data_IF_633813491887
#
_entry.id   IF_633813491887
#
_cell.length_a   1.000
_cell.length_b   1.000
_cell.length_c   1.000
_cell.angle_alpha   90.00
_cell.angle_beta   90.00
_cell.angle_gamma   90.00
#
_symmetry.space_group_name_H-M   'P 1'
#
loop_
_entity.id
_entity.type
_entity.pdbx_description
1 polymer ?
#
# COMPACT_ATOMS: atom_id res chain seq x y z
N UNK A 1 23.35 -18.12 -6.29
CA UNK A 1 21.65 -18.66 -5.76
C UNK A 1 21.81 -19.39 -7.57
N UNK A 2 21.51 -21.00 -7.55
CA UNK A 2 20.56 -21.47 -8.79
C UNK A 2 19.31 -20.82 -8.37
N UNK A 3 19.04 -21.23 -9.96
CA UNK A 3 17.00 -21.27 -10.04
C UNK A 3 16.40 -21.76 -9.39
N UNK A 4 16.61 -23.30 -9.31
CA UNK A 4 16.12 -23.69 -8.43
C UNK A 4 15.93 -23.27 -6.53
N UNK A 5 17.32 -23.07 -6.23
CA UNK A 5 17.42 -22.69 -4.79
C UNK A 5 16.32 -21.28 -4.67
N UNK A 6 16.63 -20.73 -5.40
CA UNK A 6 16.37 -18.91 -5.50
C UNK A 6 14.19 -18.78 -5.29
N UNK A 7 13.98 -20.10 -6.12
CA UNK A 7 12.41 -20.73 -6.17
C UNK A 7 12.07 -21.12 -5.10
N UNK A 8 12.78 -22.17 -4.11
CA UNK A 8 12.27 -22.64 -3.11
C UNK A 8 12.57 -21.69 -1.94
N UNK A 9 13.63 -20.66 -2.26
CA UNK A 9 13.54 -19.61 -1.31
C UNK A 9 12.27 -18.84 -0.90
N UNK A 10 12.19 -18.16 -2.25
CA UNK A 10 11.08 -17.65 -2.54
C UNK A 10 9.63 -18.02 -2.18
N UNK A 11 9.57 -19.31 -2.54
CA UNK A 11 8.21 -20.43 -1.93
C UNK A 11 8.14 -20.04 -0.44
N UNK A 12 9.14 -20.54 0.17
CA UNK A 12 9.11 -20.44 1.68
C UNK A 12 8.99 -19.42 2.13
N UNK A 13 9.66 -18.10 1.69
CA UNK A 13 9.60 -16.69 2.32
C UNK A 13 7.86 -16.32 2.15
N UNK A 14 7.13 -16.48 0.93
CA UNK A 14 6.15 -16.15 0.25
C UNK A 14 5.10 -16.71 1.42
N UNK A 15 5.51 -18.24 1.58
CA UNK A 15 4.39 -18.79 2.99
C UNK A 15 4.36 -18.15 4.32
N UNK A 16 5.49 -17.78 4.18
CA UNK A 16 5.94 -17.36 5.53
C UNK A 16 5.47 -16.04 6.03
N UNK A 17 5.45 -14.97 5.09
CA UNK A 17 4.68 -13.63 4.42
C UNK A 17 2.95 -13.92 4.72
N UNK A 18 2.89 -15.10 4.20
CA UNK A 18 1.09 -15.46 3.75
C UNK A 18 0.82 -15.41 5.29
N UNK A 19 1.03 -16.40 6.07
CA UNK A 19 1.09 -16.89 7.51
C UNK A 19 0.87 -15.15 8.58
N UNK A 20 2.24 -14.49 8.33
CA UNK A 20 2.23 -13.17 8.88
C UNK A 20 0.92 -12.55 8.56
N UNK A 21 0.80 -12.03 7.29
CA UNK A 21 -0.09 -11.40 6.73
C UNK A 21 -1.98 -12.06 7.50
N UNK A 22 -2.19 -13.03 7.41
CA UNK A 22 -3.62 -14.02 8.11
C UNK A 22 -3.25 -13.42 9.85
N UNK A 23 -2.20 -13.56 10.51
CA UNK A 23 -1.77 -13.54 11.57
C UNK A 23 -2.24 -11.90 11.69
N UNK A 24 -1.82 -11.09 10.94
CA UNK A 24 -2.00 -9.31 11.16
C UNK A 24 -3.81 -9.46 11.36
N UNK A 25 -4.62 -9.85 10.02
CA UNK A 25 -5.65 -9.70 10.46
C UNK A 25 -6.48 -10.59 11.80
N UNK A 26 -6.02 -11.78 12.04
CA UNK A 26 -6.25 -12.01 13.65
C UNK A 26 -5.99 -11.29 14.75
N UNK A 27 -4.46 -10.75 14.68
CA UNK A 27 -4.09 -10.05 15.94
C UNK A 27 -5.17 -8.61 16.03
N UNK A 28 -5.04 -7.92 15.29
CA UNK A 28 -5.62 -7.17 14.57
C UNK A 28 -7.02 -6.39 15.69
N UNK A 29 -7.64 -7.90 14.61
CA UNK A 29 -9.06 -8.41 14.57
C UNK A 29 -9.41 -8.81 15.87
N UNK A 30 -8.57 -8.99 16.83
CA UNK A 30 -8.90 -10.12 17.96
C UNK A 30 -9.96 -11.73 17.65
N UNK A 31 -9.12 -11.98 17.03
CA UNK A 31 -9.98 -13.18 16.43
C UNK A 31 -9.15 -14.55 17.39
N UNK A 32 -9.27 -15.48 17.32
CA UNK A 32 -8.78 -16.99 18.14
C UNK A 32 -7.39 -17.42 17.54
N UNK A 33 -6.75 -16.54 17.74
CA UNK A 33 -4.99 -17.10 17.83
C UNK A 33 -4.71 -16.65 19.11
N UNK A 34 -3.19 -17.63 19.55
CA UNK A 34 -2.48 -17.65 20.75
C UNK A 34 -1.88 -15.90 20.96
N UNK A 35 -2.12 -15.33 20.48
CA UNK A 35 -1.72 -14.00 20.77
C UNK A 35 -2.26 -12.23 19.60
N UNK A 36 -3.40 -11.83 20.53
CA UNK A 36 -4.27 -10.54 19.63
C UNK A 36 -3.44 -9.26 20.33
N UNK A 37 -3.92 -8.20 19.52
CA UNK A 37 -3.79 -7.12 20.15
C UNK A 37 -4.30 -6.69 21.65
N UNK A 38 -5.25 -7.09 22.10
CA UNK A 38 -5.60 -7.09 23.47
C UNK A 38 -5.57 -8.16 24.53
N UNK A 39 -4.66 -9.21 24.13
CA UNK A 39 -4.53 -10.14 24.53
C UNK A 39 -3.22 -10.64 25.44
N UNK A 40 -3.66 -11.23 26.57
CA UNK A 40 -2.24 -11.20 27.44
C UNK A 40 -2.49 -10.34 28.85
N UNK A 41 -0.98 -10.78 29.75
CA UNK A 41 -1.61 -9.73 31.20
C UNK A 41 -0.84 -8.20 30.76
N UNK A 42 -1.71 -7.45 31.41
CA UNK A 42 -1.48 -6.22 31.24
C UNK A 42 -0.17 -5.72 32.29
N UNK A 43 0.73 -5.07 31.65
CA UNK A 43 2.20 -4.61 32.81
C UNK A 43 1.38 -2.65 32.81
N UNK A 44 2.96 -2.12 33.38
CA UNK A 44 2.96 -1.08 33.71
C UNK A 44 2.80 -0.50 32.49
N UNK A 45 1.76 0.81 32.00
CA UNK A 45 1.39 1.70 31.03
C UNK A 45 2.84 2.31 30.04
N UNK A 46 3.40 2.65 30.81
CA UNK A 46 5.08 3.01 30.53
C UNK A 46 5.82 2.43 29.91
N UNK A 47 5.88 1.41 30.17
CA UNK A 47 6.53 -0.06 29.66
C UNK A 47 6.19 -0.43 28.57
N UNK A 48 4.59 -1.02 28.46
CA UNK A 48 3.82 -1.19 27.88
C UNK A 48 4.06 -0.24 26.41
N UNK A 49 3.82 1.30 26.75
CA UNK A 49 3.91 1.80 25.34
C UNK A 49 5.34 2.22 24.79
N UNK A 50 6.26 2.41 26.10
CA UNK A 50 7.83 2.22 25.37
C UNK A 50 7.64 0.85 24.29
N UNK A 51 7.91 -0.09 24.70
CA UNK A 51 8.06 -1.73 24.02
C UNK A 51 6.84 -1.54 23.11
N UNK A 52 5.82 -1.09 22.65
CA UNK A 52 5.43 -1.27 21.56
C UNK A 52 5.29 0.01 20.58
N UNK A 53 5.69 1.00 20.68
CA UNK A 53 6.21 2.00 20.28
C UNK A 53 7.38 1.70 19.66
N UNK A 54 8.49 1.20 19.98
CA UNK A 54 10.16 0.43 19.95
C UNK A 54 10.05 -0.92 18.54
N UNK A 55 8.77 -1.62 18.94
CA UNK A 55 8.55 -2.00 18.03
C UNK A 55 7.74 -2.05 16.54
N UNK A 56 6.76 -0.89 16.54
CA UNK A 56 6.22 -0.38 15.87
C UNK A 56 7.90 0.59 14.66
N UNK A 57 8.65 0.75 15.12
CA UNK A 57 9.45 1.76 15.06
C UNK A 57 10.26 0.84 14.16
N UNK A 58 10.70 -0.45 14.84
CA UNK A 58 11.46 -1.62 14.45
C UNK A 58 11.15 -1.92 12.72
N UNK A 59 9.73 -1.94 12.63
CA UNK A 59 8.84 -2.27 11.52
C UNK A 59 9.16 -1.14 10.41
N UNK A 60 8.66 -0.01 11.02
CA UNK A 60 8.73 1.15 10.02
C UNK A 60 9.96 1.28 9.42
N UNK A 61 11.08 1.78 10.13
CA UNK A 61 12.67 2.08 9.59
C UNK A 61 12.91 0.56 9.09
N UNK A 62 13.01 -0.40 9.07
CA UNK A 62 13.28 -1.76 8.51
C UNK A 62 12.36 -1.22 7.01
N UNK A 63 10.81 -1.49 7.45
CA UNK A 63 10.32 -1.24 5.93
C UNK A 63 10.19 0.04 5.20
N UNK A 64 10.64 0.81 5.54
CA UNK A 64 10.79 2.34 4.87
C UNK A 64 12.13 2.40 4.35
N UNK A 65 13.70 1.57 4.99
CA UNK A 65 14.39 2.02 4.44
C UNK A 65 15.32 0.85 3.50
N UNK A 66 14.93 -0.81 3.86
CA UNK A 66 14.52 -1.04 2.90
C UNK A 66 14.02 -1.20 1.44
N UNK A 67 13.02 -0.41 1.36
CA UNK A 67 12.34 -0.13 0.15
C UNK A 67 13.04 0.89 -0.69
N UNK A 68 13.99 1.83 0.09
CA UNK A 68 14.62 2.79 -0.90
C UNK A 68 15.88 2.45 -2.17
N UNK A 69 15.90 3.27 -3.14
CA UNK A 69 16.73 2.66 -3.94
C UNK A 69 17.74 2.85 -3.87
N UNK A 70 18.66 3.89 -2.73
CA UNK A 70 19.94 4.00 -2.09
C UNK A 70 19.92 2.70 -1.57
N UNK A 71 19.18 2.30 -0.65
CA UNK A 71 19.48 1.30 -0.07
C UNK A 71 19.83 -0.05 -0.53
N UNK A 72 19.21 -0.44 -1.59
CA UNK A 72 18.60 -1.66 -2.64
C UNK A 72 20.31 -1.30 -3.41
N UNK A 73 20.58 -0.33 -3.53
CA UNK A 73 21.64 -0.06 -4.32
C UNK A 73 22.92 -0.86 -3.75
N UNK A 74 23.21 -0.52 -2.46
CA UNK A 74 24.08 -1.19 -1.48
C UNK A 74 23.74 -2.91 -1.10
N UNK A 75 22.93 -3.04 -0.89
CA UNK A 75 21.84 -3.96 -0.52
C UNK A 75 22.32 -5.31 -1.86
N UNK A 76 22.03 -4.99 -2.89
CA UNK A 76 22.31 -6.17 -3.80
C UNK A 76 23.91 -6.41 -4.17
N UNK A 77 25.19 -5.52 -3.39
CA UNK A 77 26.44 -6.04 -3.18
C UNK A 77 26.64 -7.16 -2.55
N UNK A 78 25.49 -7.58 -1.44
CA UNK A 78 25.68 -8.79 -0.80
C UNK A 78 24.56 -10.03 -1.21
N UNK A 79 23.06 -9.06 -1.00
CA UNK A 79 22.32 -9.87 -1.54
C UNK A 79 21.92 -9.93 -3.28
N UNK A 80 22.20 -11.59 -3.81
CA UNK A 80 21.99 -11.40 -5.54
C UNK A 80 20.60 -10.91 -5.82
N UNK A 81 20.31 -9.88 -6.36
CA UNK A 81 19.30 -9.29 -7.38
C UNK A 81 17.82 -10.25 -7.31
N UNK A 82 17.85 -11.53 -8.29
CA UNK A 82 17.04 -12.43 -8.11
C UNK A 82 15.97 -12.59 -6.24
N UNK A 83 16.79 -12.46 -5.47
CA UNK A 83 15.96 -12.67 -4.65
C UNK A 83 16.25 -11.64 -3.65
N UNK A 84 16.24 -10.22 -3.52
CA UNK A 84 16.73 -9.18 -3.08
C UNK A 84 15.05 -8.69 -2.22
N UNK A 85 14.05 -8.78 -3.44
CA UNK A 85 12.71 -8.25 -2.87
C UNK A 85 12.04 -9.20 -1.86
N UNK A 86 12.15 -10.87 -1.90
CA UNK A 86 12.01 -12.15 -1.66
C UNK A 86 12.65 -11.81 0.12
N UNK A 87 13.88 -11.25 0.01
CA UNK A 87 14.66 -10.93 1.48
C UNK A 87 13.98 -10.14 2.12
N UNK A 88 13.66 -9.10 1.27
CA UNK A 88 13.09 -7.47 2.01
C UNK A 88 11.52 -7.92 2.44
N UNK A 89 11.00 -9.01 1.47
CA UNK A 89 9.99 -9.46 2.41
C UNK A 89 9.84 -10.57 3.74
N UNK A 90 10.68 -11.25 3.67
CA UNK A 90 11.30 -11.86 4.69
C UNK A 90 11.48 -11.13 5.79
N UNK A 91 12.42 -10.39 6.09
CA UNK A 91 12.34 -9.25 6.73
C UNK A 91 11.35 -8.58 7.92
N UNK A 92 10.56 -8.02 6.25
CA UNK A 92 9.70 -7.15 7.26
C UNK A 92 8.30 -8.36 7.99
N UNK A 93 8.83 -9.60 7.41
CA UNK A 93 7.14 -10.54 8.02
C UNK A 93 8.06 -10.70 9.07
N UNK A 94 9.32 -10.83 9.49
CA UNK A 94 10.03 -11.26 10.85
C UNK A 94 9.70 -10.14 11.58
N UNK A 95 10.04 -8.81 11.38
CA UNK A 95 9.38 -7.96 11.99
C UNK A 95 8.28 -7.98 12.64
N UNK A 96 7.20 -7.89 12.24
CA UNK A 96 6.31 -8.07 12.01
C UNK A 96 5.87 -9.62 13.36
N UNK A 97 5.95 -10.32 12.76
CA UNK A 97 5.86 -11.81 14.20
C UNK A 97 6.60 -11.11 15.14
N UNK A 98 7.89 -10.54 15.16
CA UNK A 98 8.14 -10.09 16.60
C UNK A 98 7.39 -9.30 17.06
N UNK A 99 6.57 -8.17 16.42
CA UNK A 99 5.65 -6.98 16.84
C UNK A 99 4.64 -7.95 17.42
N UNK A 100 3.89 -8.82 16.79
CA UNK A 100 2.69 -9.81 17.33
C UNK A 100 3.14 -10.53 18.38
N UNK A 101 4.51 -11.42 18.96
CA UNK A 101 4.78 -12.10 19.77
C UNK A 101 5.41 -11.46 21.02
N UNK A 102 5.56 -9.89 20.89
CA UNK A 102 6.36 -9.26 21.88
C UNK A 102 5.17 -7.95 22.08
N UNK A 103 4.50 -7.46 21.98
CA UNK A 103 3.47 -6.80 21.74
C UNK A 103 2.89 -6.78 23.17
N UNK A 104 2.49 -5.71 24.21
CA UNK A 104 2.18 -5.20 25.20
C UNK A 104 1.09 -4.68 24.98
N UNK A 105 -0.53 -5.49 25.64
CA UNK A 105 -1.59 -5.18 25.62
C UNK A 105 -1.89 -3.93 27.05
N UNK A 106 -2.74 -2.78 26.18
CA UNK A 106 -3.35 -2.07 27.12
C UNK A 106 -4.56 -1.93 26.73
N UNK A 107 -5.69 -2.72 27.79
CA UNK A 107 -6.65 -3.12 27.66
C UNK A 107 -7.83 -1.85 27.99
N UNK A 108 -7.17 -0.61 28.34
CA UNK A 108 -8.21 0.01 28.94
C UNK A 108 -9.16 0.63 27.78
N UNK A 109 -10.44 0.68 27.89
CA UNK A 109 -10.80 0.94 26.58
C UNK A 109 -11.26 2.81 26.31
N UNK A 110 -11.36 2.76 25.30
CA UNK A 110 -11.34 4.16 24.57
C UNK A 110 -12.68 4.40 24.21
N UNK A 111 -13.13 3.40 23.26
CA UNK A 111 -15.18 3.23 23.25
C UNK A 111 -15.34 2.00 22.93
N UNK A 112 -16.16 1.55 23.37
CA UNK A 112 -17.14 0.22 23.03
C UNK A 112 -18.11 0.63 22.47
N UNK A 113 -19.00 0.12 21.06
CA UNK A 113 -19.94 -0.18 20.53
C UNK A 113 -20.73 -1.20 20.72
N UNK A 114 -21.97 -1.33 21.52
CA UNK A 114 -22.49 -2.79 21.86
C UNK A 114 -24.11 -2.73 21.19
N UNK A 115 -24.46 -1.75 20.57
CA UNK A 115 -25.58 -2.03 19.56
C UNK A 115 -25.29 -2.57 18.20
N UNK A 116 -26.57 -4.09 17.93
CA UNK A 116 -25.68 -4.63 17.05
C UNK A 116 -25.55 -4.30 15.47
N UNK A 117 -26.49 -3.04 14.97
CA UNK A 117 -25.91 -2.18 13.97
C UNK A 117 -24.88 -1.96 14.10
N UNK A 118 -23.95 -0.81 14.87
CA UNK A 118 -23.25 -0.55 14.92
C UNK A 118 -21.67 -1.72 14.87
N UNK A 119 -22.04 -2.39 15.76
CA UNK A 119 -21.07 -3.66 15.36
C UNK A 119 -20.99 -4.49 14.64
N UNK A 120 -22.10 -5.11 13.47
CA UNK A 120 -21.91 -5.29 12.00
C UNK A 120 -21.16 -4.43 10.91
N UNK A 121 -21.87 -3.46 11.33
CA UNK A 121 -21.31 -2.25 10.37
C UNK A 121 -19.80 -1.73 10.46
N UNK A 122 -19.45 -1.85 11.76
CA UNK A 122 -17.34 -1.89 11.85
C UNK A 122 -17.30 -2.93 11.57
N UNK A 123 -17.88 -4.20 11.85
CA UNK A 123 -17.09 -5.59 11.39
C UNK A 123 -17.15 -5.73 9.72
N UNK A 124 -17.85 -5.24 9.12
CA UNK A 124 -17.98 -5.34 7.93
C UNK A 124 -16.97 -4.16 7.28
N UNK A 125 -16.74 -3.04 7.72
CA UNK A 125 -15.79 -2.20 7.22
C UNK A 125 -14.24 -2.56 7.62
N UNK A 126 -14.14 -3.56 8.99
CA UNK A 126 -13.23 -4.32 8.84
C UNK A 126 -12.61 -5.11 7.89
N UNK A 127 -13.46 -6.27 7.30
CA UNK A 127 -13.42 -7.12 6.75
C UNK A 127 -13.42 -6.62 5.08
N UNK A 128 -14.03 -5.64 4.62
CA UNK A 128 -14.06 -4.79 3.35
C UNK A 128 -12.55 -4.02 3.38
N UNK A 129 -11.98 -3.83 4.58
CA UNK A 129 -10.20 -3.21 4.52
C UNK A 129 -9.20 -4.15 4.07
N UNK A 130 -9.37 -5.31 4.38
CA UNK A 130 -8.82 -6.37 4.71
C UNK A 130 -8.63 -6.66 3.01
N UNK A 131 -10.28 -6.73 2.44
CA UNK A 131 -10.32 -7.85 1.19
C UNK A 131 -10.10 -6.27 0.20
N UNK A 132 -9.49 -5.08 0.11
CA UNK A 132 -9.56 -4.24 -0.52
C UNK A 132 -7.54 -4.36 -0.02
N UNK A 133 -6.81 -4.14 0.55
CA UNK A 133 -5.74 -4.61 0.66
C UNK A 133 -5.29 -5.60 -0.22
N UNK A 134 -6.31 -7.41 0.04
CA UNK A 134 -5.83 -8.08 -0.64
C UNK A 134 -6.25 -7.76 -1.99
N UNK A 135 -7.31 -7.58 -2.54
CA UNK A 135 -7.64 -7.07 -3.83
C UNK A 135 -6.89 -6.36 -4.60
N UNK A 136 -6.39 -5.21 -3.97
CA UNK A 136 -5.38 -4.04 -4.74
C UNK A 136 -3.90 -4.56 -4.93
N UNK A 137 -3.29 -5.16 -4.19
CA UNK A 137 -1.97 -6.08 -4.74
C UNK A 137 -2.29 -7.16 -5.52
N UNK A 138 -3.03 -7.47 -6.16
CA UNK A 138 -3.29 -8.28 -7.36
C UNK A 138 -4.06 -7.20 -8.60
N UNK A 139 -4.03 -5.93 -8.11
CA UNK A 139 -4.16 -5.38 -9.09
C UNK A 139 -3.11 -4.93 -9.57
N UNK A 140 -2.09 -4.47 -8.71
CA UNK A 140 -0.92 -3.95 -8.95
C UNK A 140 -0.07 -5.13 -9.64
N UNK A 141 0.35 -5.92 -9.29
CA UNK A 141 1.12 -7.52 -9.24
C UNK A 141 1.50 -7.99 -8.23
N UNK A 142 0.44 -8.51 -7.56
CA UNK A 142 0.78 -9.73 -6.49
C UNK A 142 2.18 -10.20 -6.13
N UNK A 143 2.57 -10.70 -7.35
CA UNK A 143 3.59 -12.33 -7.35
C UNK A 143 4.94 -11.06 -7.24
N UNK A 144 4.76 -10.16 -7.97
CA UNK A 144 6.31 -9.16 -7.84
C UNK A 144 6.30 -8.06 -6.73
N UNK A 145 5.38 -7.80 -6.10
CA UNK A 145 4.98 -7.13 -5.06
C UNK A 145 5.93 -8.04 -3.81
N UNK A 146 5.92 -9.12 -3.82
CA UNK A 146 6.43 -10.04 -2.95
C UNK A 146 7.58 -11.06 -3.36
N UNK A 147 8.21 -10.57 -4.47
CA UNK A 147 9.66 -11.63 -5.09
C UNK A 147 9.17 -12.68 -5.52
N UNK A 148 8.22 -13.18 -5.78
CA UNK A 148 7.43 -14.56 -6.81
C UNK A 148 8.05 -14.57 -8.23
N UNK A 149 7.91 -13.21 -8.88
CA UNK A 149 8.01 -13.02 -10.03
C UNK A 149 9.67 -12.69 -10.79
N UNK A 150 10.31 -12.35 -9.84
CA UNK A 150 11.73 -12.22 -9.83
C UNK A 150 12.38 -13.35 -9.46
N UNK A 151 12.27 -14.96 -8.56
CA UNK A 151 12.84 -15.96 -8.35
C UNK A 151 12.24 -16.80 -9.58
N UNK A 152 11.18 -17.02 -9.97
CA UNK A 152 10.45 -17.88 -11.42
C UNK A 152 11.06 -17.01 -12.38
N UNK A 153 11.45 -15.89 -12.70
CA UNK A 153 11.97 -15.10 -14.25
C UNK A 153 13.82 -15.77 -13.84
N UNK A 154 14.31 -16.00 -12.79
CA UNK A 154 15.52 -16.45 -12.58
C UNK A 154 15.52 -18.14 -12.64
N UNK A 155 14.42 -18.86 -12.55
CA UNK A 155 14.84 -19.96 -12.59
C UNK A 155 14.24 -20.77 -14.03
N UNK A 156 13.34 -19.67 -14.90
CA UNK A 156 13.81 -19.72 -15.94
C UNK A 156 14.39 -18.92 -16.92
N UNK A 157 15.33 -18.32 -16.66
CA UNK A 157 16.64 -17.70 -16.91
C UNK A 157 15.89 -16.94 -17.86
N UNK A 158 14.92 -15.87 -17.59
CA UNK A 158 14.18 -14.60 -18.32
C UNK A 158 14.23 -13.39 -17.30
N UNK A 159 14.31 -12.14 -17.82
CA UNK A 159 14.25 -10.74 -17.10
C UNK A 159 12.83 -10.56 -17.32
N UNK A 160 12.63 -9.83 -15.45
CA UNK A 160 11.31 -9.49 -15.43
C UNK A 160 11.25 -8.24 -16.05
N UNK A 161 10.28 -7.92 -16.84
CA UNK A 161 10.08 -6.11 -17.67
C UNK A 161 10.28 -5.49 -16.45
N UNK A 162 10.48 -3.86 -16.90
CA UNK A 162 10.64 -2.74 -16.56
C UNK A 162 9.34 -2.33 -16.59
N UNK A 163 9.21 -1.86 -15.02
CA UNK A 163 7.76 -0.99 -14.41
C UNK A 163 7.02 -0.46 -15.34
N UNK A 164 5.52 -0.56 -15.80
CA UNK A 164 4.69 0.21 -16.42
C UNK A 164 3.96 0.96 -16.13
N UNK A 165 4.07 2.39 -15.95
CA UNK A 165 2.89 2.80 -15.15
C UNK A 165 1.43 2.73 -15.50
N UNK A 166 0.82 2.24 -14.68
CA UNK A 166 -1.27 1.78 -14.66
C UNK A 166 -1.61 1.88 -13.86
N UNK A 167 -3.17 2.14 -13.74
CA UNK A 167 -4.31 2.73 -13.16
C UNK A 167 -5.44 1.60 -12.94
N UNK A 168 -5.39 0.40 -12.90
CA UNK A 168 -6.23 -0.10 -12.90
C UNK A 168 -7.19 -0.08 -12.13
N UNK A 169 -9.07 -0.03 -12.44
CA UNK A 169 -9.82 -0.49 -11.88
C UNK A 169 -10.22 1.06 -10.85
N UNK A 170 -9.85 0.25 -9.29
CA UNK A 170 -9.40 1.49 -7.97
C UNK A 170 -8.91 2.35 -8.26
N UNK A 171 -7.61 2.38 -9.14
CA UNK A 171 -6.77 3.11 -8.87
C UNK A 171 -6.87 4.39 -9.79
N UNK A 172 -8.16 3.90 -10.67
CA UNK A 172 -8.54 5.40 -11.76
C UNK A 172 -9.23 6.05 -10.09
N UNK A 173 -10.08 6.16 -8.90
CA UNK A 173 -10.42 6.58 -8.37
C UNK A 173 -9.79 7.08 -6.86
N UNK A 174 -8.91 6.42 -6.69
CA UNK A 174 -8.00 6.38 -5.01
C UNK A 174 -6.61 6.01 -6.02
N UNK A 175 -5.26 7.14 -5.50
CA UNK A 175 -4.29 6.44 -5.76
C UNK A 175 -3.47 5.34 -4.81
N UNK A 176 -4.01 5.16 -3.54
CA UNK A 176 -3.44 4.46 -2.39
C UNK A 176 -4.68 3.54 -1.70
N UNK A 177 -5.08 3.09 -2.88
CA UNK A 177 -6.26 1.65 -2.35
C UNK A 177 -5.79 0.88 -1.37
N UNK A 178 -4.49 0.12 -0.92
CA UNK A 178 -3.98 -0.59 -0.04
C UNK A 178 -3.93 -0.04 1.42
N UNK A 179 -3.20 1.13 0.94
CA UNK A 179 -3.16 1.95 2.28
C UNK A 179 -4.79 2.67 2.76
N UNK A 180 -5.69 2.79 1.96
CA UNK A 180 -7.16 3.14 2.11
C UNK A 180 -7.67 1.56 3.30
N UNK A 181 -7.36 0.50 2.23
CA UNK A 181 -7.77 -0.80 2.74
C UNK A 181 -7.23 -1.03 4.57
N UNK A 182 -5.95 -0.93 4.82
CA UNK A 182 -5.73 -0.91 6.01
C UNK A 182 -5.54 0.49 7.37
N UNK A 183 -6.09 1.13 6.55
CA UNK A 183 -6.59 2.58 7.56
C UNK A 183 -8.01 2.29 7.88
N UNK A 184 -8.94 1.50 7.11
CA UNK A 184 -10.17 0.97 7.31
C UNK A 184 -9.77 -0.36 8.05
N UNK A 185 -9.52 -1.00 8.07
CA UNK A 185 -9.03 -2.33 8.68
C UNK A 185 -8.27 -2.01 10.52
N UNK A 186 -7.73 -1.02 10.80
CA UNK A 186 -7.30 -0.62 11.62
C UNK A 186 -8.27 0.23 12.58
N UNK A 187 -8.64 1.35 11.90
CA UNK A 187 -9.74 1.61 12.83
C UNK A 187 -11.15 1.13 12.78
N UNK A 188 -11.35 0.74 12.12
CA UNK A 188 -12.90 -0.26 12.42
C UNK A 188 -12.98 -1.60 13.19
N UNK A 189 -13.16 -0.72 14.70
CA UNK A 189 -13.18 -2.03 15.73
C UNK A 189 -14.61 -1.29 16.37
N UNK A 190 -15.41 -2.23 16.42
CA UNK A 190 -16.38 -2.18 17.73
C UNK A 190 -16.00 -1.75 19.20
N UNK A 191 -14.76 -2.74 19.22
CA UNK A 191 -14.27 -2.24 20.55
C UNK A 191 -12.75 -1.58 20.70
N UNK A 192 -12.43 -0.58 20.82
CA UNK A 192 -11.62 -0.08 20.64
C UNK A 192 -10.48 0.53 22.22
N UNK A 193 -9.65 -0.63 22.35
CA UNK A 193 -8.42 -0.17 23.72
C UNK A 193 -7.22 1.03 23.53
N UNK A 194 -6.29 1.33 24.74
CA UNK A 194 -5.47 1.83 24.36
C UNK A 194 -4.37 1.25 23.41
N UNK A 195 -4.54 0.28 23.45
CA UNK A 195 -3.15 -0.53 22.62
C UNK A 195 -3.41 -0.65 21.16
N UNK A 196 -4.90 -0.75 20.73
CA UNK A 196 -5.72 -0.85 19.48
C UNK A 196 -5.30 0.61 18.84
N UNK A 197 -5.84 1.85 19.58
CA UNK A 197 -5.50 3.14 19.26
C UNK A 197 -3.89 3.61 19.00
N UNK A 198 -3.68 2.97 20.06
CA UNK A 198 -1.74 3.42 19.82
C UNK A 198 -1.41 3.00 18.40
N UNK A 199 -1.69 1.90 17.84
CA UNK A 199 -1.35 1.27 16.52
C UNK A 199 -2.20 1.52 15.97
N UNK A 200 -3.14 2.03 15.69
CA UNK A 200 -3.76 2.59 14.76
C UNK A 200 -3.46 3.72 14.13
N UNK A 201 -2.80 4.43 15.46
CA UNK A 201 -2.73 6.08 15.02
C UNK A 201 -1.77 5.80 14.33
N UNK A 202 -0.30 5.12 15.20
CA UNK A 202 0.85 4.97 14.57
C UNK A 202 1.02 4.55 13.56
N UNK A 203 0.26 3.59 12.99
CA UNK A 203 0.43 2.80 11.72
C UNK A 203 -0.21 3.86 10.59
N UNK A 204 -1.66 4.99 11.10
CA UNK A 204 -1.69 6.07 10.05
C UNK A 204 -0.44 6.91 10.01
N UNK A 205 0.16 7.46 10.77
CA UNK A 205 1.15 8.03 10.76
C UNK A 205 2.44 7.82 10.12
N UNK A 206 2.89 6.51 9.68
CA UNK A 206 3.52 5.77 9.27
C UNK A 206 3.11 5.76 7.76
N UNK A 207 1.75 5.28 7.57
CA UNK A 207 1.42 5.67 5.98
C UNK A 207 1.09 6.43 5.59
N UNK A 208 0.93 7.84 6.22
CA UNK A 208 0.98 9.01 5.92
C UNK A 208 2.39 9.07 5.20
N UNK A 209 3.41 9.10 6.24
CA UNK A 209 4.89 9.21 5.44
C UNK A 209 5.42 8.22 4.34
N UNK A 210 4.35 7.15 4.43
CA UNK A 210 4.75 6.13 3.43
C UNK A 210 4.47 6.22 1.92
N UNK A 211 3.50 6.99 1.76
CA UNK A 211 2.36 7.46 0.91
C UNK A 211 3.45 8.89 0.32
N UNK A 212 4.09 9.74 1.08
CA UNK A 212 4.84 10.59 1.10
C UNK A 212 6.09 10.21 -0.03
N UNK A 213 6.88 9.36 0.55
CA UNK A 213 7.97 9.11 0.43
C UNK A 213 7.74 8.20 -1.22
N UNK A 214 6.62 7.31 -1.56
CA UNK A 214 6.47 6.87 -2.36
C UNK A 214 5.92 7.51 -3.59
N UNK A 215 5.07 8.32 -3.61
CA UNK A 215 4.70 9.22 -4.94
C UNK A 215 6.28 10.16 -5.03
N UNK A 216 7.42 10.23 -3.98
CA UNK A 216 8.41 11.48 -4.51
C UNK A 216 9.08 10.24 -5.56
N UNK A 217 9.29 8.83 -5.14
CA UNK A 217 10.04 7.86 -5.85
C UNK A 217 9.30 7.53 -6.99
N UNK A 218 7.58 7.58 -7.29
CA UNK A 218 6.94 7.11 -8.34
C UNK A 218 6.90 8.52 -9.43
N UNK A 219 7.51 9.85 -8.66
CA UNK A 219 7.56 11.06 -9.26
C UNK A 219 9.11 11.41 -10.55
N UNK A 220 9.85 10.19 -9.67
CA UNK A 220 11.28 10.31 -10.09
C UNK A 220 11.50 9.31 -11.39
N UNK A 221 10.64 7.74 -11.23
CA UNK A 221 10.90 6.86 -12.00
C UNK A 221 9.83 7.72 -13.35
N UNK A 222 8.43 7.96 -12.95
CA UNK A 222 7.72 7.99 -13.93
C UNK A 222 7.20 9.53 -14.55
N UNK A 223 8.00 10.93 -13.88
CA UNK A 223 7.95 12.15 -14.60
C UNK A 223 6.80 13.01 -14.77
N UNK A 224 6.22 13.24 -15.35
CA UNK A 224 5.09 14.02 -15.93
C UNK A 224 3.54 13.01 -15.68
N UNK A 225 3.93 12.10 -16.28
CA UNK A 225 2.61 10.91 -16.21
C UNK A 225 2.48 10.66 -15.17
N UNK A 226 3.09 10.70 -13.70
CA UNK A 226 2.59 10.48 -12.45
C UNK A 226 2.28 11.66 -11.85
N UNK A 227 2.88 12.46 -12.16
CA UNK A 227 2.38 14.31 -11.42
C UNK A 227 0.89 14.54 -12.34
N UNK A 228 0.58 14.16 -13.26
CA UNK A 228 -0.88 14.50 -14.37
C UNK A 228 -1.71 13.59 -13.34
N UNK A 229 -1.43 12.32 -12.94
CA UNK A 229 -2.08 11.57 -12.15
C UNK A 229 -2.74 11.83 -10.99
N UNK A 230 -1.58 12.54 -10.43
CA UNK A 230 -1.75 12.85 -8.59
C UNK A 230 -2.69 14.02 -8.78
N UNK A 231 -2.69 14.83 -10.16
CA UNK A 231 -3.64 16.01 -9.93
C UNK A 231 -4.80 15.34 -10.33
N UNK A 232 -5.20 14.86 -11.26
CA UNK A 232 -6.28 14.00 -10.92
C UNK A 232 -7.31 12.87 -10.32
N UNK A 233 -6.13 12.75 -9.61
CA UNK A 233 -7.04 11.46 -8.75
C UNK A 233 -6.59 11.67 -7.00
N UNK A 234 -7.96 11.46 -6.55
CA UNK A 234 -7.49 11.24 -4.65
C UNK A 234 -6.54 10.64 -4.39
N UNK A 235 -6.12 10.99 -3.14
CA UNK A 235 -4.88 10.10 -2.46
C UNK A 235 -5.32 9.10 -1.39
N UNK A 236 -6.69 9.41 -0.81
CA UNK A 236 -6.92 7.84 0.10
C UNK A 236 -8.42 7.73 -0.43
N UNK A 237 -9.35 9.36 -0.37
CA UNK A 237 -10.62 8.91 -0.83
C UNK A 237 -10.99 9.10 -2.08
N UNK A 238 -12.30 8.11 -2.37
CA UNK A 238 -12.48 8.55 -4.06
C UNK A 238 -13.66 9.59 -3.69
N UNK A 239 -12.73 11.04 -4.03
CA UNK A 239 -13.89 11.74 -4.01
C UNK A 239 -13.76 12.29 -5.93
N UNK A 240 -14.65 12.95 -6.40
CA UNK A 240 -15.22 13.51 -7.77
C UNK A 240 -13.83 13.82 -8.49
N UNK A 241 -13.36 13.30 -9.72
CA UNK A 241 -11.87 13.76 -10.36
C UNK A 241 -12.29 15.12 -10.58
N UNK A 242 -11.64 16.04 -10.38
CA UNK A 242 -11.64 17.37 -10.93
C UNK A 242 -11.18 17.15 -12.58
N UNK A 243 -11.87 17.45 -13.19
CA UNK A 243 -11.86 17.42 -14.83
C UNK A 243 -10.87 18.22 -15.31
N UNK A 244 -10.15 18.02 -16.02
CA UNK A 244 -8.74 19.00 -16.59
C UNK A 244 -8.93 20.02 -17.04
N UNK A 245 -7.77 20.80 -16.84
CA UNK A 245 -7.70 21.96 -17.59
C UNK A 245 -7.52 21.64 -19.33
N UNK A 246 -7.01 20.24 -19.70
CA UNK A 246 -7.08 20.07 -20.82
C UNK A 246 -8.12 19.96 -21.68
N UNK A 247 -9.48 19.44 -20.99
CA UNK A 247 -10.39 19.04 -21.76
C UNK A 247 -11.17 20.48 -22.18
N UNK A 248 -10.81 21.48 -21.14
CA UNK A 248 -11.47 22.98 -21.47
C UNK A 248 -10.55 23.22 -22.16
N UNK A 249 -9.41 23.39 -22.68
CA UNK A 249 -8.81 24.05 -23.68
C UNK A 249 -9.12 22.79 -25.11
N UNK A 250 -8.89 21.93 -25.07
CA UNK A 250 -9.36 21.13 -26.54
C UNK A 250 -10.64 21.27 -26.72
N UNK A 251 -12.11 21.69 -25.28
CA UNK A 251 -13.59 22.07 -26.32
C UNK A 251 -12.97 23.41 -26.74
N UNK A 252 -12.40 24.32 -26.26
CA UNK A 252 -12.42 25.43 -26.51
C UNK A 252 -11.59 25.93 -28.01
N UNK A 253 -10.94 24.91 -28.03
CA UNK A 253 -9.75 24.95 -29.49
C UNK A 253 -10.90 24.38 -30.54
N UNK A 254 -11.87 23.95 -30.48
CA UNK A 254 -12.58 23.18 -31.03
C UNK A 254 -13.92 24.17 -31.75
N UNK A 255 -14.02 24.16 -30.83
CA UNK A 255 -14.95 26.12 -30.70
C UNK A 255 -14.72 27.20 -31.49
N UNK A 256 -13.19 27.59 -31.39
CA UNK A 256 -12.34 28.56 -32.16
C UNK A 256 -11.82 28.09 -33.86
N UNK A 257 -12.25 26.68 -34.15
CA UNK A 257 -11.93 26.47 -35.22
C UNK A 257 -13.47 26.38 -36.70
N UNK A 258 -14.60 26.38 -35.71
CA UNK A 258 -15.77 26.50 -36.57
C UNK A 258 -16.43 27.70 -37.04
N UNK A 259 -15.77 28.99 -36.23
CA UNK A 259 -15.80 30.34 -36.90
C UNK A 259 -14.92 31.14 -37.78
N UNK A 260 -13.92 30.37 -38.72
CA UNK A 260 -13.59 31.18 -39.44
C UNK A 260 -13.27 30.41 -40.69
N UNK A 261 -14.59 30.47 -41.55
CA UNK A 261 -14.25 30.50 -43.17
C UNK A 261 -13.78 31.87 -43.94
N UNK A 262 -12.97 31.80 -44.68
CA UNK A 262 -12.87 32.97 -45.43
C UNK A 262 -13.65 32.67 -46.56
N UNK A 263 -14.26 34.17 -46.86
CA UNK A 263 -14.86 34.24 -47.79
C UNK A 263 -14.16 34.39 -49.30
N UNK A 264 -14.39 33.05 -49.83
CA UNK A 264 -13.90 32.98 -51.61
C UNK A 264 -14.38 33.93 -52.12
N UNK A 265 -13.45 34.65 -53.07
CA UNK A 265 -13.15 36.19 -53.77
C UNK A 265 -13.60 35.40 -54.87
N UNK A 266 -14.94 35.72 -55.51
CA UNK A 266 -14.29 35.68 -57.54
C UNK A 266 -13.62 36.78 -57.91
N UNK A 267 -12.57 35.82 -58.42
CA UNK A 267 -12.15 37.10 -59.09
C UNK A 267 -12.44 36.61 -60.78
N UNK A 268 -13.33 37.11 -61.78
CA UNK A 268 -13.82 36.93 -63.34
C UNK A 268 -12.73 37.13 -64.03
N UNK A 269 -12.31 36.11 -65.12
CA UNK A 269 -11.74 36.01 -66.28
C UNK A 269 -11.98 37.62 -67.05
N UNK A 270 -11.34 37.88 -67.73
CA UNK A 270 -11.20 38.38 -68.86
C UNK A 270 -9.91 38.62 -69.53
N UNK A 271 -9.62 38.03 -70.86
CA UNK A 271 -8.89 38.58 -71.90
C UNK A 271 -7.55 37.43 -72.14
#
# INVERSE_FOLDING_TARGET
MGGIASALYGAVVYLFFLGTFLYAIAFVGNLPVPKTIDSGPAGPLGAALIINVLLLGIFAVQHSVMARPGFKRWWTRLVPPPVERTTYVLLASLALALLYWQWRPMPELVWSVTYPVGVIALSALFWLGWGLVLFSTFLINHFELFGLRQVYARLRGTSVPEPVFRTPLIYKNVRHPIYLGFLLAFWATPTMTQGHLLFAVATTGYILIGIYLEERDLIALFGDQYRRYREQVSMLLPLPRKRGLDEAEADNGEKGRDGHLPARSRQEDAA
#
